data_IF_693287649769
#
_entry.id   IF_693287649769
#
_cell.length_a   1.000
_cell.length_b   1.000
_cell.length_c   1.000
_cell.angle_alpha   90.00
_cell.angle_beta   90.00
_cell.angle_gamma   90.00
#
_symmetry.space_group_name_H-M   'P 1'
#
loop_
_entity.id
_entity.type
_entity.pdbx_description
1 polymer ?
#
# COMPACT_ATOMS: atom_id res chain seq x y z
N UNK A 1 -15.71 62.01 -52.33
CA UNK A 1 -14.72 62.11 -51.52
C UNK A 1 -15.08 61.93 -50.02
N UNK A 2 -15.17 60.40 -50.19
CA UNK A 2 -14.33 59.51 -49.26
C UNK A 2 -14.40 59.79 -48.08
N UNK A 3 -15.61 59.16 -47.70
CA UNK A 3 -15.56 58.34 -45.90
C UNK A 3 -15.12 56.90 -46.26
N UNK A 4 -13.49 56.89 -45.95
CA UNK A 4 -13.23 55.44 -45.55
C UNK A 4 -12.70 55.50 -43.78
N UNK A 5 -13.51 54.21 -43.47
CA UNK A 5 -13.23 53.67 -42.23
C UNK A 5 -12.07 52.78 -42.40
N UNK A 6 -11.32 52.87 -41.75
CA UNK A 6 -9.88 51.42 -41.79
C UNK A 6 -10.15 51.42 -40.01
N UNK A 7 -10.17 50.18 -40.37
CA UNK A 7 -10.66 49.26 -38.76
C UNK A 7 -9.01 48.27 -38.46
N UNK A 8 -8.28 48.62 -37.77
CA UNK A 8 -6.88 47.70 -36.95
C UNK A 8 -7.51 46.83 -36.15
N UNK A 9 -6.35 45.83 -36.40
CA UNK A 9 -6.79 44.56 -35.52
C UNK A 9 -6.62 44.82 -33.83
N UNK A 10 -7.33 44.17 -32.86
CA UNK A 10 -7.06 44.05 -31.58
C UNK A 10 -5.94 43.38 -31.34
N UNK A 11 -5.21 43.33 -31.37
CA UNK A 11 -3.69 42.55 -30.51
C UNK A 11 -4.26 42.15 -28.74
N UNK A 12 -4.52 40.91 -28.96
CA UNK A 12 -4.91 40.21 -27.05
C UNK A 12 -3.35 40.05 -26.64
N UNK A 13 -2.81 41.18 -25.82
CA UNK A 13 -1.85 41.09 -24.84
C UNK A 13 -1.97 39.59 -24.03
N UNK A 14 -1.59 38.34 -24.48
CA UNK A 14 -1.16 37.59 -23.17
C UNK A 14 -0.72 37.75 -22.26
N UNK A 15 -0.98 37.95 -20.60
CA UNK A 15 -0.16 38.13 -19.83
C UNK A 15 0.67 37.21 -19.65
N UNK A 16 1.80 37.21 -18.61
CA UNK A 16 2.89 36.19 -18.69
C UNK A 16 2.71 34.93 -17.34
N UNK A 17 2.49 34.00 -17.54
CA UNK A 17 2.09 33.18 -16.40
C UNK A 17 3.26 33.55 -15.42
N UNK A 18 3.04 33.60 -14.13
CA UNK A 18 3.79 33.90 -13.04
C UNK A 18 4.82 32.42 -12.62
N UNK A 19 5.94 32.43 -12.39
CA UNK A 19 6.68 31.14 -11.76
C UNK A 19 6.99 31.19 -10.58
N UNK A 20 5.65 30.12 -9.83
CA UNK A 20 5.55 30.85 -7.87
C UNK A 20 5.63 29.32 -7.54
N UNK A 21 5.85 27.97 -8.83
CA UNK A 21 5.58 26.52 -8.39
C UNK A 21 6.72 25.59 -8.22
N UNK A 22 8.01 26.33 -8.42
CA UNK A 22 9.50 25.67 -8.80
C UNK A 22 10.38 25.33 -6.92
N UNK A 23 9.75 25.90 -6.46
CA UNK A 23 11.01 26.16 -5.15
C UNK A 23 10.29 25.18 -4.02
N UNK A 24 9.08 24.08 -4.21
CA UNK A 24 8.16 23.10 -3.69
C UNK A 24 9.13 21.61 -4.44
N UNK A 25 9.80 21.62 -5.47
CA UNK A 25 9.75 20.41 -6.10
C UNK A 25 11.27 20.45 -6.24
N UNK A 26 12.41 21.53 -5.68
CA UNK A 26 14.04 21.25 -5.69
C UNK A 26 14.06 20.89 -4.06
N UNK A 27 13.03 21.32 -2.98
CA UNK A 27 13.54 20.73 -1.18
C UNK A 27 12.91 19.01 -1.66
N UNK A 28 12.14 18.70 -2.46
CA UNK A 28 11.38 17.46 -2.39
C UNK A 28 12.37 16.38 -2.80
N UNK A 29 13.26 17.24 -3.86
CA UNK A 29 14.78 16.37 -4.57
C UNK A 29 15.66 16.01 -3.87
N UNK A 30 16.14 17.28 -2.68
CA UNK A 30 16.88 17.47 -1.72
C UNK A 30 16.92 16.43 -0.94
N UNK A 31 15.51 16.20 -0.20
CA UNK A 31 14.95 15.13 0.44
C UNK A 31 14.92 13.92 0.03
N UNK A 32 15.10 13.55 -1.10
CA UNK A 32 15.12 11.87 -1.69
C UNK A 32 16.69 12.14 -2.03
N UNK A 33 17.85 12.58 -1.51
CA UNK A 33 19.56 12.13 -1.52
C UNK A 33 20.02 11.08 -0.64
N UNK A 34 20.73 10.29 -1.32
CA UNK A 34 21.32 9.31 -0.47
C UNK A 34 22.18 10.39 1.02
N UNK A 35 21.10 9.88 2.20
CA UNK A 35 21.13 10.20 3.61
C UNK A 35 21.77 8.88 4.80
N UNK A 36 23.07 9.39 4.97
CA UNK A 36 23.77 8.94 6.10
C UNK A 36 24.18 9.52 6.78
N UNK A 37 24.58 8.76 8.09
CA UNK A 37 24.84 9.22 9.64
C UNK A 37 24.66 8.35 10.70
N UNK A 38 25.41 9.35 11.79
CA UNK A 38 25.30 8.01 13.20
C UNK A 38 24.27 8.15 13.89
N UNK A 39 23.78 7.36 14.11
CA UNK A 39 22.36 7.43 15.06
C UNK A 39 22.37 6.40 15.91
N UNK A 40 21.93 6.70 17.46
CA UNK A 40 21.70 5.61 18.42
C UNK A 40 21.01 4.58 18.38
N UNK A 41 20.62 2.98 18.14
CA UNK A 41 19.98 2.16 17.62
C UNK A 41 19.89 1.22 19.13
N UNK A 42 18.60 1.39 19.78
CA UNK A 42 18.00 0.58 21.21
C UNK A 42 18.09 -0.61 20.47
N UNK A 43 19.10 -1.53 21.22
CA UNK A 43 18.99 -2.99 21.06
C UNK A 43 18.42 -4.37 22.39
N UNK A 44 18.57 -3.89 23.15
CA UNK A 44 18.05 -4.20 24.30
C UNK A 44 17.97 -4.13 25.45
N UNK A 45 17.28 -4.38 26.54
CA UNK A 45 17.49 -3.92 28.08
C UNK A 45 18.97 -4.08 28.62
N UNK A 46 19.54 -5.16 28.12
CA UNK A 46 20.99 -5.71 28.54
C UNK A 46 22.02 -4.47 27.94
N UNK A 47 21.73 -4.51 26.83
CA UNK A 47 23.14 -3.54 26.13
C UNK A 47 22.83 -2.08 25.90
N UNK A 48 20.99 -1.58 25.63
CA UNK A 48 21.02 -0.22 26.11
C UNK A 48 20.72 0.34 24.30
N UNK A 49 20.93 1.74 24.21
CA UNK A 49 21.38 2.03 23.38
C UNK A 49 23.23 2.35 23.19
N UNK A 50 23.00 1.54 21.46
CA UNK A 50 24.40 1.92 20.87
C UNK A 50 24.80 2.44 19.43
N UNK A 51 25.51 3.01 19.24
CA UNK A 51 25.69 3.70 17.56
C UNK A 51 26.17 3.07 16.59
N UNK A 52 25.08 3.12 16.09
CA UNK A 52 24.95 2.65 14.79
C UNK A 52 25.50 3.46 13.15
N UNK A 53 25.79 3.17 12.47
CA UNK A 53 25.93 4.00 11.14
C UNK A 53 24.79 3.74 10.33
N UNK A 54 23.91 4.58 9.59
CA UNK A 54 22.71 3.99 9.15
C UNK A 54 23.08 5.34 7.59
N UNK A 55 22.24 4.35 6.55
CA UNK A 55 22.33 4.39 5.76
C UNK A 55 20.76 4.54 4.92
N UNK A 56 20.22 5.19 4.94
CA UNK A 56 18.95 5.58 3.79
C UNK A 56 19.18 6.00 2.23
N UNK A 57 18.94 4.81 1.73
CA UNK A 57 18.91 4.63 0.28
C UNK A 57 17.56 5.24 -0.79
N UNK A 58 17.43 6.07 -0.95
CA UNK A 58 16.03 6.38 -1.57
C UNK A 58 15.54 5.58 -3.31
N UNK A 59 16.51 5.42 -3.83
CA UNK A 59 16.24 4.90 -4.99
C UNK A 59 15.65 3.37 -4.97
N UNK A 60 16.24 2.43 -4.01
CA UNK A 60 15.73 1.25 -3.15
C UNK A 60 14.40 1.26 -2.22
N UNK A 61 14.29 2.40 -1.45
CA UNK A 61 13.44 2.70 -0.33
C UNK A 61 13.89 2.25 1.29
N UNK A 62 15.38 1.60 1.48
CA UNK A 62 16.04 0.41 2.12
C UNK A 62 16.66 1.99 3.35
N UNK A 63 16.06 1.19 4.68
CA UNK A 63 16.81 2.00 5.21
C UNK A 63 17.65 0.41 5.86
N UNK A 64 19.51 0.85 5.97
CA UNK A 64 20.39 -0.17 6.66
C UNK A 64 21.35 0.38 7.50
N UNK A 65 21.84 -0.42 8.46
CA UNK A 65 22.46 0.08 9.65
C UNK A 65 24.03 -0.79 9.36
N UNK A 66 24.64 -0.31 9.70
CA UNK A 66 26.32 -0.97 10.00
C UNK A 66 26.66 -0.91 11.29
N UNK A 67 27.91 -1.41 12.24
CA UNK A 67 28.62 -1.28 13.25
C UNK A 67 29.06 -0.01 12.83
N UNK A 68 29.86 0.42 11.67
CA UNK A 68 30.70 1.62 12.04
C UNK A 68 30.35 2.35 10.60
N UNK A 69 31.21 3.28 10.04
CA UNK A 69 31.11 4.17 8.80
C UNK A 69 32.47 3.32 7.82
N UNK A 70 33.06 2.87 8.67
CA UNK A 70 34.30 2.10 7.76
C UNK A 70 34.08 0.63 7.23
N UNK A 71 32.53 0.04 7.70
CA UNK A 71 32.40 -1.36 7.17
C UNK A 71 31.10 -1.19 6.29
N UNK A 72 30.95 0.03 5.24
CA UNK A 72 30.39 0.48 4.47
C UNK A 72 30.15 -1.01 3.20
N UNK A 73 31.31 -1.71 2.87
CA UNK A 73 31.28 -2.37 2.02
C UNK A 73 31.19 -3.98 2.45
N UNK A 74 30.76 -3.78 3.69
CA UNK A 74 30.52 -5.27 4.10
C UNK A 74 28.96 -5.50 4.06
N UNK A 75 28.37 -6.19 4.73
CA UNK A 75 27.12 -6.74 5.04
C UNK A 75 26.44 -5.99 5.68
N UNK A 76 25.04 -5.20 5.60
CA UNK A 76 24.53 -4.60 6.64
C UNK A 76 24.87 -5.56 7.22
N UNK A 77 24.29 -5.04 8.99
CA UNK A 77 23.86 -5.91 9.99
C UNK A 77 22.15 -6.37 10.21
N UNK A 78 21.64 -5.20 9.50
CA UNK A 78 20.36 -5.15 9.27
C UNK A 78 19.67 -3.93 8.02
N UNK A 79 18.50 -4.51 7.89
CA UNK A 79 18.08 -3.46 6.74
C UNK A 79 16.32 -3.08 6.91
N UNK A 80 15.72 -2.51 6.63
CA UNK A 80 14.07 -2.62 6.42
C UNK A 80 13.52 -1.80 5.28
N UNK A 81 12.76 -1.81 4.92
CA UNK A 81 11.99 -1.80 3.54
C UNK A 81 11.21 -0.15 4.47
N UNK A 82 11.10 0.65 4.02
CA UNK A 82 10.30 2.06 4.10
C UNK A 82 9.24 1.97 3.16
N UNK A 83 8.76 1.26 2.47
CA UNK A 83 7.97 1.07 1.67
C UNK A 83 6.67 1.02 3.24
N UNK A 84 5.57 1.76 2.91
CA UNK A 84 4.44 1.78 3.71
C UNK A 84 4.86 1.88 5.39
N UNK A 85 6.07 2.02 5.73
CA UNK A 85 6.73 2.22 6.91
C UNK A 85 6.30 3.41 7.95
N UNK A 86 5.83 3.80 9.04
CA UNK A 86 5.12 4.35 9.81
C UNK A 86 6.88 5.12 10.45
N UNK A 87 7.03 6.67 10.78
CA UNK A 87 8.00 6.79 11.14
C UNK A 87 7.03 8.14 12.26
N UNK A 88 7.58 7.75 13.65
CA UNK A 88 6.76 8.19 14.69
C UNK A 88 8.01 9.01 15.19
N UNK A 89 7.98 10.56 16.01
CA UNK A 89 8.81 11.01 16.43
C UNK A 89 7.91 11.24 17.88
N UNK A 90 9.09 10.25 19.27
CA UNK A 90 8.83 10.18 20.57
C UNK A 90 8.23 11.51 20.84
N UNK A 91 7.07 11.59 21.56
CA UNK A 91 6.69 12.72 22.88
C UNK A 91 7.66 12.75 23.28
N UNK A 92 8.05 11.90 24.30
CA UNK A 92 8.82 11.52 25.52
C UNK A 92 9.98 12.37 25.75
N UNK A 93 11.00 12.87 24.45
CA UNK A 93 12.31 13.42 24.82
C UNK A 93 11.98 13.64 22.95
N UNK A 94 13.23 14.92 22.58
CA UNK A 94 13.53 15.80 21.69
C UNK A 94 14.44 15.15 20.41
N UNK A 95 14.64 13.69 20.64
CA UNK A 95 15.57 13.34 20.04
C UNK A 95 15.18 11.91 19.59
N UNK A 96 14.21 11.53 20.01
CA UNK A 96 13.94 9.91 19.59
C UNK A 96 13.21 9.81 18.61
N UNK A 97 12.87 8.66 17.90
CA UNK A 97 11.99 8.60 16.60
C UNK A 97 11.97 6.97 16.71
N UNK A 98 10.85 6.20 16.47
CA UNK A 98 10.95 5.00 15.96
C UNK A 98 10.54 4.86 14.22
N UNK A 99 10.63 3.71 13.83
CA UNK A 99 10.60 3.33 12.36
C UNK A 99 10.03 2.16 12.09
N UNK A 100 8.53 1.78 12.01
CA UNK A 100 8.25 0.14 12.04
C UNK A 100 7.86 0.41 10.60
N UNK A 101 8.22 -0.88 10.15
CA UNK A 101 8.30 -1.43 8.92
C UNK A 101 6.64 -2.50 8.75
N UNK A 102 5.57 -2.36 7.58
CA UNK A 102 4.78 -3.37 7.25
C UNK A 102 4.92 -4.58 7.82
N UNK A 103 6.25 -4.92 7.79
CA UNK A 103 7.30 -6.80 8.10
C UNK A 103 6.94 -7.14 9.35
N UNK A 104 6.88 -5.89 10.40
CA UNK A 104 7.02 -6.13 11.83
C UNK A 104 8.00 -5.52 12.23
N UNK A 105 8.90 -5.31 11.42
CA UNK A 105 10.18 -4.54 12.24
C UNK A 105 10.18 -3.41 12.62
N UNK A 106 10.90 -3.23 13.62
CA UNK A 106 10.78 -1.62 14.17
C UNK A 106 12.31 -1.49 14.68
N UNK A 107 12.68 -0.10 14.40
CA UNK A 107 13.88 0.55 14.65
C UNK A 107 13.77 1.43 15.36
N UNK A 108 14.39 1.66 16.62
CA UNK A 108 14.27 2.40 17.78
C UNK A 108 15.16 3.38 17.76
N UNK A 109 15.10 4.53 17.01
CA UNK A 109 16.72 5.31 16.99
C UNK A 109 16.37 6.79 18.02
N UNK A 110 17.80 7.28 17.85
CA UNK A 110 17.87 8.69 18.80
C UNK A 110 18.82 9.22 17.93
N UNK A 111 18.58 10.54 17.22
CA UNK A 111 19.55 11.38 16.39
C UNK A 111 20.27 12.08 18.10
N UNK A 112 21.52 13.33 17.67
CA UNK A 112 22.01 13.57 18.17
C UNK A 112 21.55 15.09 18.63
N UNK A 113 20.52 15.62 18.20
CA UNK A 113 19.78 16.77 18.94
C UNK A 113 18.22 16.58 18.04
N UNK A 114 17.42 17.78 18.39
CA UNK A 114 16.36 17.78 17.76
C UNK A 114 16.27 18.02 16.38
N UNK A 115 17.07 18.86 15.98
CA UNK A 115 17.20 19.25 14.20
C UNK A 115 17.62 17.95 13.59
N UNK A 116 18.37 17.32 14.18
CA UNK A 116 19.02 15.97 13.32
C UNK A 116 17.70 15.40 13.59
N UNK A 117 17.40 14.75 15.20
CA UNK A 117 15.91 13.83 14.36
C UNK A 117 15.07 14.35 13.52
N UNK A 118 14.66 15.75 13.23
CA UNK A 118 13.82 15.99 12.41
C UNK A 118 14.56 15.57 10.97
N UNK A 119 15.87 15.94 10.55
CA UNK A 119 16.27 15.82 9.29
C UNK A 119 15.63 14.48 9.01
N UNK A 120 16.58 13.28 9.94
CA UNK A 120 15.85 12.28 9.63
C UNK A 120 14.48 11.76 9.40
N UNK A 121 13.49 12.16 10.22
CA UNK A 121 12.21 12.38 10.13
C UNK A 121 11.62 12.30 8.68
N UNK A 122 12.11 13.70 8.44
CA UNK A 122 11.73 14.33 6.96
C UNK A 122 11.84 13.41 5.95
N UNK A 123 13.20 13.02 5.80
CA UNK A 123 13.79 12.09 4.51
C UNK A 123 12.95 10.81 4.58
N UNK A 124 12.97 10.37 5.72
CA UNK A 124 12.60 8.68 5.53
C UNK A 124 11.21 8.69 5.26
N UNK A 125 10.36 10.02 5.82
CA UNK A 125 9.07 9.80 5.62
C UNK A 125 8.89 10.79 4.01
N UNK A 126 9.70 11.09 3.60
CA UNK A 126 9.76 11.55 2.12
C UNK A 126 10.25 10.39 1.23
N UNK A 127 10.89 9.33 1.34
CA UNK A 127 11.57 8.03 0.56
C UNK A 127 10.25 7.23 1.02
N UNK A 128 9.58 6.80 2.09
CA UNK A 128 8.45 6.24 2.34
C UNK A 128 7.22 6.86 1.49
N UNK A 129 6.88 7.81 1.56
CA UNK A 129 5.87 8.34 0.49
C UNK A 129 6.11 8.39 -0.90
N UNK A 130 7.22 8.26 -1.26
CA UNK A 130 7.61 8.29 -3.11
C UNK A 130 7.35 6.60 -3.07
N UNK A 131 7.91 6.14 -1.88
CA UNK A 131 7.85 4.12 -2.83
C UNK A 131 6.22 3.99 -2.74
N UNK A 132 5.25 4.39 -1.23
CA UNK A 132 4.09 4.29 -1.63
C UNK A 132 3.08 4.71 -2.56
N UNK A 133 3.67 5.97 -3.28
CA UNK A 133 2.99 6.40 -4.31
C UNK A 133 3.25 5.14 -5.87
N UNK A 134 4.86 5.09 -5.99
CA UNK A 134 4.56 3.92 -6.86
C UNK A 134 4.53 2.98 -6.81
N UNK A 135 4.49 2.16 -5.62
CA UNK A 135 3.35 0.99 -5.40
C UNK A 135 2.00 1.61 -5.80
N UNK A 136 1.34 2.01 -5.23
CA UNK A 136 0.31 2.77 -5.61
C UNK A 136 -0.55 2.91 -6.92
N UNK A 137 0.75 3.31 -7.86
CA UNK A 137 0.40 4.09 -9.23
C UNK A 137 0.25 2.28 -9.87
N UNK A 138 0.92 1.23 -9.51
CA UNK A 138 1.07 -0.02 -10.02
C UNK A 138 0.01 -0.94 -9.74
N UNK A 139 -0.57 -1.04 -8.26
CA UNK A 139 -1.63 -1.64 -7.53
C UNK A 139 -2.21 -0.38 -6.30
N UNK A 140 -3.28 0.17 -7.10
CA UNK A 140 -4.45 0.90 -6.80
C UNK A 140 -5.11 0.70 -5.43
N UNK A 141 -4.43 1.35 -4.13
CA UNK A 141 -5.21 1.00 -3.27
C UNK A 141 -6.26 0.81 -2.79
N UNK A 142 -7.23 -0.22 -2.20
CA UNK A 142 -8.70 -0.59 -2.34
C UNK A 142 -9.19 0.42 -1.59
N UNK A 143 -10.23 1.22 -1.67
CA UNK A 143 -10.83 1.88 -1.02
C UNK A 143 -11.02 1.77 0.06
N UNK A 144 -10.36 2.40 1.61
CA UNK A 144 -10.32 2.23 2.64
C UNK A 144 -11.58 1.61 3.30
N UNK A 145 -11.34 0.77 4.36
CA UNK A 145 -12.43 -0.16 4.84
C UNK A 145 -13.23 0.29 5.57
N UNK A 146 -14.32 1.10 5.61
CA UNK A 146 -14.97 1.55 6.59
C UNK A 146 -15.43 0.67 7.59
N UNK A 147 -14.54 1.21 8.77
CA UNK A 147 -14.84 -0.35 10.02
C UNK A 147 -15.95 0.04 10.56
N UNK A 148 -17.29 -0.60 10.66
CA UNK A 148 -18.44 -0.01 11.43
C UNK A 148 -18.19 0.61 12.54
N UNK A 149 -17.78 1.40 13.03
CA UNK A 149 -17.81 2.08 14.23
C UNK A 149 -19.55 2.62 14.70
N UNK A 150 -20.29 1.26 15.30
CA UNK A 150 -21.68 1.18 15.61
C UNK A 150 -21.92 2.53 16.49
N UNK A 151 -22.35 3.64 16.08
CA UNK A 151 -23.20 4.54 16.61
C UNK A 151 -24.81 4.16 16.55
N UNK A 152 -25.57 4.23 17.27
CA UNK A 152 -27.38 4.32 16.67
C UNK A 152 -27.95 5.87 16.70
N UNK A 153 -28.27 6.15 15.66
CA UNK A 153 -29.17 7.40 15.60
C UNK A 153 -30.04 7.10 14.34
N UNK A 154 -31.10 7.20 14.44
CA UNK A 154 -32.09 6.84 12.98
C UNK A 154 -32.56 8.09 12.20
N UNK A 155 -32.67 7.64 10.97
CA UNK A 155 -33.49 8.69 10.18
C UNK A 155 -33.29 8.23 8.93
N UNK A 156 -34.56 7.88 8.06
CA UNK A 156 -34.85 7.06 6.72
C UNK A 156 -33.98 8.03 5.90
N UNK A 157 -33.34 7.16 5.15
CA UNK A 157 -33.23 7.49 3.26
C UNK A 157 -32.42 6.67 2.65
N UNK A 158 -32.98 5.34 2.20
CA UNK A 158 -32.00 4.54 1.30
C UNK A 158 -30.78 5.12 0.26
N UNK A 159 -29.95 5.07 1.08
CA UNK A 159 -27.91 5.08 0.06
C UNK A 159 -27.76 3.63 0.11
N UNK A 160 -28.02 2.68 -0.57
CA UNK A 160 -27.14 1.56 -0.69
C UNK A 160 -26.75 1.60 -1.97
N UNK A 161 -25.33 1.74 -2.94
CA UNK A 161 -24.82 0.58 -3.36
C UNK A 161 -23.25 1.12 -3.12
N UNK A 162 -22.52 2.19 -2.71
CA UNK A 162 -21.46 2.30 -3.02
C UNK A 162 -20.61 1.67 -1.90
N UNK A 163 -20.95 0.37 -1.39
CA UNK A 163 -19.88 -0.27 -0.36
C UNK A 163 -19.97 -1.76 -1.10
N UNK A 164 -21.12 -1.94 -1.76
CA UNK A 164 -21.05 -2.77 -2.45
C UNK A 164 -20.08 -3.27 -3.92
N UNK A 165 -20.32 -1.84 -4.54
CA UNK A 165 -19.54 -1.07 -5.88
C UNK A 165 -18.07 -1.71 -5.72
N UNK A 166 -17.34 -0.54 -4.41
CA UNK A 166 -16.25 -1.15 -3.99
C UNK A 166 -16.26 -2.42 -3.65
N UNK A 167 -16.49 -3.11 -3.45
CA UNK A 167 -16.26 -4.50 -2.89
C UNK A 167 -15.84 -5.39 -4.47
N UNK A 168 -16.90 -5.01 -5.71
CA UNK A 168 -16.42 -5.44 -6.55
C UNK A 168 -15.53 -5.39 -7.58
N UNK A 169 -15.56 -3.99 -7.22
CA UNK A 169 -14.20 -2.99 -8.02
C UNK A 169 -13.11 -3.89 -7.56
N UNK A 170 -12.90 -3.96 -5.97
CA UNK A 170 -11.50 -4.82 -5.39
C UNK A 170 -11.94 -6.19 -6.02
N UNK A 171 -12.28 -6.88 -5.88
CA UNK A 171 -12.44 -8.41 -7.05
C UNK A 171 -12.24 -8.10 -8.67
N UNK A 172 -12.37 -6.88 -9.49
CA UNK A 172 -12.18 -7.09 -10.74
C UNK A 172 -10.68 -6.62 -10.59
N UNK A 173 -9.90 -5.75 -9.63
CA UNK A 173 -8.63 -5.14 -9.64
C UNK A 173 -8.05 -6.63 -9.32
N UNK A 174 -7.99 -7.49 -8.12
CA UNK A 174 -7.69 -8.47 -7.98
C UNK A 174 -7.53 -9.63 -8.90
N UNK A 175 -9.02 -10.27 -9.62
CA UNK A 175 -8.62 -10.64 -11.59
C UNK A 175 -7.68 -10.01 -12.61
N UNK A 176 -7.76 -8.59 -12.37
CA UNK A 176 -7.09 -8.05 -13.08
C UNK A 176 -5.22 -8.94 -12.76
N UNK A 177 -4.50 -8.43 -11.23
CA UNK A 177 -3.79 -8.67 -11.30
C UNK A 177 -3.31 -10.41 -11.27
N UNK A 178 -4.09 -11.34 -11.46
CA UNK A 178 -4.00 -12.74 -11.53
C UNK A 178 -3.87 -13.51 -12.85
N UNK A 179 -4.42 -12.37 -13.50
CA UNK A 179 -4.17 -12.00 -14.81
C UNK A 179 -2.53 -11.95 -15.33
N UNK A 180 -2.27 -10.86 -14.68
CA UNK A 180 -0.85 -10.42 -15.16
C UNK A 180 0.18 -11.28 -14.82
N UNK A 181 -0.57 -11.76 -13.26
CA UNK A 181 0.63 -12.63 -13.05
C UNK A 181 0.43 -14.16 -13.84
N UNK A 182 -0.38 -14.79 -14.39
CA UNK A 182 -0.75 -15.60 -14.91
C UNK A 182 0.37 -15.70 -16.44
N UNK A 183 0.20 -14.05 -17.06
CA UNK A 183 1.10 -13.85 -18.06
C UNK A 183 2.92 -14.02 -18.11
N UNK A 184 2.87 -13.53 -16.41
CA UNK A 184 3.80 -13.09 -16.28
C UNK A 184 4.72 -14.68 -15.90
N UNK A 185 3.84 -15.93 -15.24
CA UNK A 185 3.99 -17.19 -15.16
C UNK A 185 4.35 -18.09 -16.45
N UNK A 186 3.18 -17.48 -17.65
CA UNK A 186 3.81 -18.25 -19.15
C UNK A 186 5.03 -17.52 -19.85
N UNK A 187 5.66 -16.39 -19.44
CA UNK A 187 6.35 -16.04 -19.76
C UNK A 187 7.91 -16.65 -19.41
N UNK A 188 7.53 -16.60 -18.18
CA UNK A 188 8.67 -17.64 -17.06
C UNK A 188 8.92 -18.90 -17.55
N UNK A 189 7.87 -19.52 -17.81
CA UNK A 189 7.62 -21.55 -18.34
C UNK A 189 8.81 -21.48 -19.16
N UNK A 190 8.04 -20.52 -20.51
CA UNK A 190 8.70 -20.72 -21.68
C UNK A 190 10.28 -19.87 -21.57
N UNK A 191 10.73 -19.20 -21.14
CA UNK A 191 12.01 -18.77 -21.32
C UNK A 191 12.90 -19.85 -20.64
N UNK A 192 12.66 -20.80 -19.65
CA UNK A 192 13.19 -21.44 -18.71
C UNK A 192 13.36 -23.07 -20.03
N UNK A 193 12.19 -23.43 -20.66
CA UNK A 193 11.96 -23.98 -22.07
C UNK A 193 13.01 -24.12 -23.25
N UNK A 194 13.33 -22.55 -23.25
CA UNK A 194 14.02 -21.41 -24.20
C UNK A 194 15.58 -22.01 -24.13
N UNK A 195 15.76 -22.45 -22.79
CA UNK A 195 17.06 -22.53 -22.45
C UNK A 195 18.31 -23.23 -23.12
N UNK A 196 19.43 -22.59 -23.86
CA UNK A 196 20.28 -23.57 -24.82
C UNK A 196 20.95 -24.77 -23.76
N UNK A 197 19.94 -25.71 -24.14
CA UNK A 197 20.71 -27.38 -23.32
C UNK A 197 22.05 -27.57 -23.50
N UNK A 198 23.06 -27.27 -24.46
CA UNK A 198 23.77 -27.72 -24.83
C UNK A 198 25.33 -27.51 -24.03
N UNK A 199 25.72 -25.54 -23.86
CA UNK A 199 27.17 -25.07 -23.69
C UNK A 199 26.82 -24.60 -22.26
N UNK A 200 25.45 -24.41 -21.45
CA UNK A 200 25.51 -23.23 -20.12
C UNK A 200 25.32 -24.04 -19.38
N UNK A 201 26.01 -23.13 -18.28
CA UNK A 201 25.97 -23.29 -16.67
C UNK A 201 24.74 -23.65 -16.01
N UNK A 202 23.41 -23.35 -16.30
CA UNK A 202 22.11 -23.15 -16.37
C UNK A 202 21.37 -23.93 -17.64
N UNK A 203 20.58 -25.20 -17.28
CA UNK A 203 19.66 -25.83 -17.97
C UNK A 203 17.79 -25.92 -17.69
N UNK A 204 17.24 -26.32 -18.65
CA UNK A 204 16.00 -26.25 -18.46
C UNK A 204 15.41 -27.37 -17.40
N UNK A 205 16.27 -28.46 -17.37
CA UNK A 205 15.88 -29.44 -16.04
C UNK A 205 16.63 -29.48 -14.93
N UNK A 206 16.90 -28.05 -14.81
CA UNK A 206 17.78 -27.37 -13.50
C UNK A 206 16.59 -27.83 -12.31
N UNK A 207 16.66 -28.47 -11.11
CA UNK A 207 16.23 -28.28 -10.16
C UNK A 207 15.72 -27.40 -9.48
N UNK A 208 16.05 -26.30 -9.38
CA UNK A 208 15.87 -24.87 -9.17
C UNK A 208 15.66 -23.96 -9.58
N UNK A 209 15.06 -24.30 -11.24
CA UNK A 209 14.20 -24.11 -12.18
C UNK A 209 12.89 -24.24 -12.17
N UNK A 210 13.38 -25.78 -12.26
CA UNK A 210 11.84 -26.22 -12.13
C UNK A 210 10.80 -26.26 -11.18
N UNK A 211 11.62 -26.13 -9.57
CA UNK A 211 11.10 -25.93 -8.43
C UNK A 211 10.41 -24.50 -8.29
N UNK A 212 10.91 -23.61 -8.68
CA UNK A 212 10.50 -22.02 -9.49
C UNK A 212 9.29 -21.86 -10.15
N UNK A 213 9.27 -23.50 -11.36
CA UNK A 213 7.99 -23.02 -12.19
C UNK A 213 7.09 -23.87 -11.28
N UNK A 214 7.21 -24.85 -10.85
CA UNK A 214 6.11 -25.56 -10.35
C UNK A 214 5.32 -24.49 -8.90
N UNK A 215 6.66 -24.24 -8.09
CA UNK A 215 6.48 -22.88 -7.00
C UNK A 215 5.48 -21.22 -7.30
N UNK A 216 5.75 -20.88 -8.77
CA UNK A 216 4.94 -20.55 -9.49
C UNK A 216 3.66 -20.59 -9.68
N UNK A 217 3.25 -21.19 -10.49
CA UNK A 217 2.17 -22.39 -10.65
C UNK A 217 1.18 -22.69 -9.64
N UNK A 218 1.82 -23.27 -8.69
CA UNK A 218 1.25 -23.60 -7.25
C UNK A 218 0.56 -22.21 -6.60
N UNK A 219 1.41 -21.48 -6.67
CA UNK A 219 0.86 -19.73 -5.77
C UNK A 219 -0.17 -19.23 -6.82
N UNK A 220 -0.44 -19.88 -8.20
CA UNK A 220 -1.77 -18.80 -9.12
C UNK A 220 -2.53 -20.06 -8.91
N UNK A 221 -2.80 -20.86 -8.70
CA UNK A 221 -3.73 -22.29 -8.18
C UNK A 221 -4.37 -21.58 -7.11
N UNK A 222 -3.51 -21.40 -6.00
CA UNK A 222 -3.79 -21.39 -4.51
C UNK A 222 -4.53 -19.95 -4.48
N UNK A 223 -4.45 -19.01 -4.92
CA UNK A 223 -4.89 -17.24 -5.23
C UNK A 223 -5.79 -17.79 -5.82
N UNK A 224 -6.33 -17.94 -7.17
CA UNK A 224 -7.30 -18.64 -7.35
C UNK A 224 -8.19 -19.09 -6.74
N UNK A 225 -7.73 -20.22 -6.14
CA UNK A 225 -8.84 -20.99 -4.89
C UNK A 225 -9.31 -19.96 -3.93
N UNK A 226 -8.84 -18.75 -3.39
CA UNK A 226 -8.47 -18.17 -2.53
C UNK A 226 -9.40 -16.96 -3.10
N UNK A 227 -9.19 -16.32 -4.44
CA UNK A 227 -10.53 -15.40 -4.36
C UNK A 227 -11.86 -16.46 -4.77
N UNK A 228 -11.64 -17.29 -5.29
CA UNK A 228 -13.40 -18.00 -5.09
C UNK A 228 -13.84 -18.25 -4.32
N UNK A 229 -13.28 -18.74 -2.74
CA UNK A 229 -13.88 -18.98 -1.90
C UNK A 229 -14.18 -17.51 -1.17
N UNK A 230 -13.38 -16.22 -1.24
CA UNK A 230 -13.82 -15.03 -0.92
C UNK A 230 -14.72 -14.78 -1.68
N UNK A 231 -15.55 -15.00 -3.04
CA UNK A 231 -16.81 -14.34 -4.11
C UNK A 231 -17.97 -15.10 -3.38
N UNK A 232 -17.54 -16.36 -2.73
CA UNK A 232 -18.62 -17.69 -2.51
C UNK A 232 -19.33 -17.01 -1.11
N UNK A 233 -18.21 -16.82 -0.27
CA UNK A 233 -18.53 -16.10 1.07
C UNK A 233 -19.33 -14.95 1.24
N UNK A 234 -19.55 -13.79 -0.13
CA UNK A 234 -19.86 -12.68 -0.12
C UNK A 234 -21.05 -12.79 -0.75
N UNK A 235 -21.56 -13.68 -1.86
CA UNK A 235 -22.34 -13.76 -2.64
C UNK A 235 -23.66 -14.33 -1.57
N UNK A 236 -23.19 -15.40 -0.27
CA UNK A 236 -24.23 -15.94 0.76
C UNK A 236 -24.25 -14.31 1.80
N UNK A 237 -23.52 -13.87 1.88
CA UNK A 237 -23.34 -12.85 2.64
C UNK A 237 -24.61 -11.62 2.25
N UNK A 238 -24.60 -11.49 0.79
CA UNK A 238 -25.44 -10.86 0.16
C UNK A 238 -27.14 -11.22 0.62
N UNK A 239 -27.26 -12.19 -0.24
CA UNK A 239 -28.57 -13.38 0.06
C UNK A 239 -28.93 -13.29 1.33
N UNK A 240 -28.60 -13.70 2.39
CA UNK A 240 -28.96 -13.71 3.62
C UNK A 240 -29.84 -12.15 4.19
N UNK A 241 -29.18 -11.16 3.30
CA UNK A 241 -29.91 -10.08 4.29
C UNK A 241 -31.09 -10.02 3.27
N UNK A 242 -31.75 -10.63 2.31
CA UNK A 242 -33.01 -10.52 1.99
C UNK A 242 -33.78 -11.26 2.33
N UNK A 243 -33.61 -12.28 2.93
CA UNK A 243 -34.75 -13.09 3.81
C UNK A 243 -34.99 -12.85 5.23
N UNK A 244 -34.69 -11.75 5.76
CA UNK A 244 -35.12 -11.77 7.42
C UNK A 244 -35.75 -10.10 6.96
N UNK A 245 -36.41 -9.63 5.91
CA UNK A 245 -37.06 -8.30 5.32
C UNK A 245 -38.69 -9.23 5.22
N UNK A 246 -38.65 -9.96 5.09
CA UNK A 246 -40.46 -10.62 4.26
C UNK A 246 -41.15 -11.12 5.12
N UNK A 247 -41.03 -10.99 6.45
CA UNK A 247 -41.79 -11.87 7.63
C UNK A 247 -42.28 -10.92 9.20
N UNK A 248 -43.47 -9.79 8.14
CA UNK A 248 -44.12 -8.92 9.17
C UNK A 248 -45.22 -8.53 8.44
N UNK A 249 -46.43 -8.70 8.53
CA UNK A 249 -47.93 -8.09 8.39
C UNK A 249 -49.07 -7.99 7.08
N UNK A 250 -49.88 -9.31 8.05
CA UNK A 250 -50.83 -9.17 7.76
C UNK A 250 -51.78 -9.28 9.00
N UNK A 251 -52.21 -8.16 9.43
CA UNK A 251 -53.62 -8.33 10.32
C UNK A 251 -55.18 -7.81 9.53
N UNK A 252 -55.76 -9.06 10.07
CA UNK A 252 -57.09 -8.44 10.84
C UNK A 252 -57.76 -9.62 10.99
N UNK A 253 -58.24 -9.36 12.42
CA UNK A 253 -59.88 -9.38 12.84
C UNK A 253 -60.85 -11.16 13.11
N UNK A 254 -60.99 -10.92 14.46
CA UNK A 254 -62.51 -11.34 14.86
C UNK A 254 -62.63 -13.14 14.82
N UNK A 255 -63.04 -12.77 16.37
CA UNK A 255 -64.36 -14.30 17.10
C UNK A 255 -63.93 -15.35 17.89
N UNK A 256 -64.21 -15.30 18.71
CA UNK A 256 -65.18 -16.02 19.50
C UNK A 256 -64.27 -17.29 19.45
N UNK A 257 -64.92 -18.04 21.02
CA UNK A 257 -65.26 -19.09 21.59
C UNK A 257 -63.96 -20.09 22.52
N UNK A 258 -63.14 -20.43 23.32
CA UNK A 258 -63.87 -21.28 24.71
C UNK A 258 -63.53 -22.83 24.12
N UNK A 259 -62.89 -23.73 25.25
CA UNK A 259 -62.94 -25.19 25.21
C UNK A 259 -61.46 -25.72 25.08
N UNK A 260 -60.83 -26.61 25.66
CA UNK A 260 -61.35 -27.19 26.83
C UNK A 260 -59.90 -28.51 26.86
N UNK A 261 -59.34 -28.57 27.86
CA UNK A 261 -58.86 -30.14 28.34
C UNK A 261 -57.82 -31.27 26.98
N UNK A 262 -56.78 -31.36 27.33
CA UNK A 262 -55.83 -32.46 27.42
C UNK A 262 -56.62 -34.01 26.80
N UNK A 263 -55.37 -34.97 26.70
CA UNK A 263 -54.07 -35.06 27.19
C UNK A 263 -53.10 -35.29 26.40
#
# INVERSE_FOLDING_TARGET
>A
MELKTDSGPSTSKSLPISPEDDSFNMNTEMMCQLYEGQLSKYTNVMKGWQFRWFILDPKTGILSYFLNENERKQQPRGWTHLESAVISPSDEDSNTFTVNSMSGESFKLRAQDAKARQEWVNRLRAVSQMHATATAQNNPPLPPREHHAVSPKPSGSGTAPASSLALWDAFTAVREHLFRAEQNHILLSRAIEELPGSNGNLKHVDPDLLLLKATSHAMLVSLNQCLFILQQQTQDVTTTKVKSSSSKHQDHSSSHSKKKFAL
#
